data_IF_149989719385
#
_entry.id   IF_149989719385
#
_cell.length_a   1.000
_cell.length_b   1.000
_cell.length_c   1.000
_cell.angle_alpha   90.00
_cell.angle_beta   90.00
_cell.angle_gamma   90.00
#
_symmetry.space_group_name_H-M   'P 1'
#
loop_
_entity.id
_entity.type
_entity.pdbx_description
1 polymer ?
#
# COMPACT_ATOMS: atom_id res chain seq x y z
N UNK A 1 -19.69 -4.43 5.52
CA UNK A 1 -20.30 -5.76 5.87
C UNK A 1 -19.27 -6.72 6.89
N UNK A 2 -19.56 -7.13 8.18
CA UNK A 2 -18.54 -8.20 9.04
C UNK A 2 -19.45 -9.56 8.65
N UNK A 3 -18.76 -10.53 8.95
CA UNK A 3 -19.21 -11.53 8.34
C UNK A 3 -18.05 -12.94 9.20
N UNK A 4 -18.51 -13.49 10.03
CA UNK A 4 -18.19 -14.63 10.60
C UNK A 4 -18.16 -15.99 9.82
N UNK A 5 -16.63 -16.22 9.56
CA UNK A 5 -16.66 -17.54 8.55
C UNK A 5 -16.90 -18.75 9.13
N UNK A 6 -17.46 -19.41 8.68
CA UNK A 6 -18.28 -20.97 9.47
C UNK A 6 -17.44 -21.84 9.01
N UNK A 7 -17.50 -22.92 9.39
CA UNK A 7 -16.93 -24.41 8.97
C UNK A 7 -17.11 -24.59 7.60
N UNK A 8 -16.48 -25.02 6.65
CA UNK A 8 -16.49 -25.43 5.27
C UNK A 8 -16.41 -23.76 4.19
N UNK A 9 -16.53 -22.81 4.63
CA UNK A 9 -16.55 -21.58 4.78
C UNK A 9 -15.01 -21.71 3.36
N UNK A 10 -14.66 -20.90 2.38
CA UNK A 10 -13.71 -20.83 1.72
C UNK A 10 -13.79 -19.41 0.72
N UNK A 11 -12.74 -17.96 0.77
CA UNK A 11 -12.94 -16.87 0.35
C UNK A 11 -13.89 -17.13 -0.83
N UNK A 12 -13.30 -17.89 -1.53
CA UNK A 12 -13.75 -18.08 -2.77
C UNK A 12 -15.60 -18.02 -2.69
N UNK A 13 -16.08 -18.86 -1.97
CA UNK A 13 -17.64 -19.37 -1.72
C UNK A 13 -18.27 -17.85 -1.35
N UNK A 14 -17.37 -17.61 -0.23
CA UNK A 14 -17.64 -16.13 0.55
C UNK A 14 -17.38 -15.00 -0.67
N UNK A 15 -16.36 -14.95 -0.95
CA UNK A 15 -16.60 -13.76 -2.34
C UNK A 15 -17.68 -13.64 -3.32
N UNK A 16 -17.90 -15.28 -3.80
CA UNK A 16 -19.41 -15.70 -4.56
C UNK A 16 -20.76 -14.78 -4.08
N UNK A 17 -21.02 -15.48 -2.80
CA UNK A 17 -22.18 -15.16 -2.24
C UNK A 17 -22.16 -14.08 -2.28
N UNK A 18 -21.52 -12.89 -1.81
CA UNK A 18 -21.55 -11.42 -1.43
C UNK A 18 -20.98 -10.30 -3.17
N UNK A 19 -21.11 -11.16 -3.78
CA UNK A 19 -21.06 -10.43 -5.21
C UNK A 19 -19.79 -9.14 -5.15
N UNK A 20 -18.46 -10.29 -4.55
CA UNK A 20 -17.44 -9.82 -4.48
C UNK A 20 -15.87 -10.37 -4.90
N UNK A 21 -14.60 -9.92 -4.74
CA UNK A 21 -13.29 -10.57 -5.34
C UNK A 21 -12.67 -11.19 -4.16
N UNK A 22 -12.32 -12.20 -3.83
CA UNK A 22 -11.27 -12.81 -3.28
C UNK A 22 -10.10 -11.65 -2.59
N UNK A 23 -9.75 -11.30 -3.69
CA UNK A 23 -8.04 -10.36 -3.87
C UNK A 23 -9.12 -8.90 -2.96
N UNK A 24 -10.29 -8.36 -2.71
CA UNK A 24 -11.14 -7.60 -2.29
C UNK A 24 -11.53 -7.96 -0.87
N UNK A 25 -11.90 -9.07 -0.61
CA UNK A 25 -11.58 -9.19 0.87
C UNK A 25 -10.23 -9.15 1.64
N UNK A 26 -8.93 -10.08 0.51
CA UNK A 26 -7.80 -9.60 1.06
C UNK A 26 -7.13 -8.68 2.00
N UNK A 27 -7.59 -7.80 0.55
CA UNK A 27 -7.34 -6.16 0.50
C UNK A 27 -7.75 -6.03 2.05
N UNK A 28 -9.02 -5.90 2.00
CA UNK A 28 -9.91 -4.82 3.03
C UNK A 28 -9.74 -5.63 4.75
N UNK A 29 -9.31 -6.25 4.30
CA UNK A 29 -8.34 -7.38 6.07
C UNK A 29 -6.99 -7.46 6.30
N UNK A 30 -6.07 -6.90 5.07
CA UNK A 30 -5.28 -7.32 5.17
C UNK A 30 -4.07 -8.97 5.29
N UNK A 31 -5.53 -9.95 4.75
CA UNK A 31 -4.79 -11.14 4.29
C UNK A 31 -3.78 -11.13 3.26
N UNK A 32 -2.63 -11.96 3.30
CA UNK A 32 -1.65 -12.01 2.08
C UNK A 32 -1.68 -13.57 1.63
N UNK A 33 -2.44 -14.67 2.39
CA UNK A 33 -2.60 -15.92 1.81
C UNK A 33 -4.33 -15.77 1.98
N UNK A 34 -5.25 -16.65 0.88
CA UNK A 34 -6.82 -16.68 0.65
C UNK A 34 -6.98 -17.73 1.10
N UNK A 35 -6.02 -18.85 2.10
CA UNK A 35 -6.14 -19.98 2.63
C UNK A 35 -6.21 -19.87 3.97
N UNK A 36 -5.84 -19.02 4.71
CA UNK A 36 -5.28 -18.58 5.74
C UNK A 36 -6.43 -17.91 6.90
N UNK A 37 -7.69 -18.47 6.13
CA UNK A 37 -8.68 -18.48 6.80
C UNK A 37 -9.25 -19.26 8.12
N UNK A 38 -9.96 -19.23 9.28
CA UNK A 38 -10.37 -19.69 10.33
C UNK A 38 -11.61 -19.77 10.64
N UNK A 39 -12.39 -20.50 10.88
CA UNK A 39 -13.62 -20.79 11.76
C UNK A 39 -13.88 -19.99 12.73
N UNK A 40 -15.17 -19.28 12.48
CA UNK A 40 -14.76 -17.98 13.55
C UNK A 40 -14.18 -16.66 13.44
N UNK A 41 -13.39 -16.47 12.45
CA UNK A 41 -12.78 -15.38 11.97
C UNK A 41 -13.76 -13.89 11.72
N UNK A 42 -13.68 -13.05 12.20
CA UNK A 42 -14.46 -12.05 11.63
C UNK A 42 -13.48 -11.33 10.59
N UNK A 43 -14.50 -11.49 9.39
CA UNK A 43 -13.75 -10.74 7.86
C UNK A 43 -14.89 -9.59 7.77
N UNK A 44 -14.16 -8.52 7.15
CA UNK A 44 -14.82 -7.15 6.70
C UNK A 44 -15.13 -7.48 5.46
N UNK A 45 -16.24 -7.35 4.90
CA UNK A 45 -16.67 -8.14 3.07
C UNK A 45 -16.88 -6.46 2.73
N UNK A 46 -16.34 -6.05 1.66
CA UNK A 46 -16.31 -5.01 0.83
C UNK A 46 -17.32 -5.31 -0.61
N UNK A 47 -18.64 -4.91 0.04
CA UNK A 47 -19.70 -5.06 -1.30
C UNK A 47 -19.51 -4.11 -2.13
N UNK A 48 -19.19 -4.59 -3.30
CA UNK A 48 -19.05 -3.59 -4.41
C UNK A 48 -20.41 -3.27 -4.77
N UNK A 49 -20.85 -2.11 -4.69
CA UNK A 49 -22.14 -1.34 -4.61
C UNK A 49 -23.34 -1.73 -6.35
N UNK A 50 -24.07 -1.79 -6.52
CA UNK A 50 -25.03 -2.49 -7.40
C UNK A 50 -24.12 -2.03 -8.64
N UNK A 51 -24.18 -3.05 -9.82
CA UNK A 51 -23.88 -2.92 -10.78
C UNK A 51 -24.17 -1.52 -11.42
N UNK A 52 -23.50 -0.04 -11.81
CA UNK A 52 -24.27 0.84 -12.31
C UNK A 52 -24.66 -0.07 -13.81
N UNK A 53 -25.86 0.72 -13.73
CA UNK A 53 -26.18 0.57 -15.50
C UNK A 53 -25.22 0.38 -16.67
N UNK A 54 -25.15 -0.06 -17.38
CA UNK A 54 -24.58 -0.06 -18.77
C UNK A 54 -24.92 1.23 -19.03
N UNK A 55 -23.62 2.13 -19.16
CA UNK A 55 -23.96 3.29 -19.87
C UNK A 55 -24.50 3.27 -21.04
N UNK A 56 -25.41 4.48 -21.48
CA UNK A 56 -25.54 4.56 -23.12
C UNK A 56 -24.48 4.72 -23.43
N UNK A 57 -24.55 4.16 -25.06
CA UNK A 57 -23.18 4.04 -25.94
C UNK A 57 -22.43 5.56 -25.40
N UNK A 58 -21.14 5.82 -25.12
CA UNK A 58 -20.67 6.89 -25.65
C UNK A 58 -19.96 7.15 -26.55
N UNK A 59 -20.11 7.56 -27.16
CA UNK A 59 -19.39 8.25 -28.16
C UNK A 59 -17.89 8.11 -27.32
N UNK A 60 -17.08 7.74 -28.85
CA UNK A 60 -15.13 7.86 -28.33
C UNK A 60 -14.96 9.21 -27.84
N UNK A 61 -14.64 9.38 -26.55
CA UNK A 61 -13.90 10.15 -25.92
C UNK A 61 -12.73 10.58 -26.29
N UNK A 62 -12.37 11.86 -26.41
CA UNK A 62 -10.62 12.11 -26.61
C UNK A 62 -9.78 11.17 -25.68
N UNK A 63 -8.99 10.71 -26.68
CA UNK A 63 -7.70 9.96 -26.57
C UNK A 63 -7.14 10.53 -25.09
N UNK A 64 -7.19 9.67 -23.75
CA UNK A 64 -6.45 10.00 -22.88
C UNK A 64 -5.30 10.30 -23.24
N UNK A 65 -4.49 11.00 -22.33
CA UNK A 65 -3.37 11.43 -22.15
C UNK A 65 -2.62 10.59 -21.52
N UNK A 66 -1.49 10.02 -22.39
CA UNK A 66 -0.61 9.11 -21.93
C UNK A 66 -0.01 9.68 -20.28
N UNK A 67 -0.21 8.69 -19.67
CA UNK A 67 -0.21 9.12 -17.97
C UNK A 67 1.27 8.93 -18.42
N UNK A 68 1.56 10.54 -16.94
CA UNK A 68 2.78 10.35 -16.78
C UNK A 68 4.04 9.23 -16.56
N UNK A 69 4.98 9.16 -16.52
CA UNK A 69 5.64 8.04 -16.23
C UNK A 69 6.03 7.66 -14.72
N UNK A 70 5.69 6.93 -13.98
CA UNK A 70 5.51 6.49 -12.75
C UNK A 70 7.06 6.72 -12.78
N UNK A 71 7.42 7.72 -11.06
CA UNK A 71 8.76 8.03 -11.04
C UNK A 71 9.57 6.46 -10.29
N UNK A 72 10.72 6.24 -10.93
CA UNK A 72 10.74 4.66 -10.67
C UNK A 72 11.57 5.22 -8.73
N UNK A 73 11.11 3.88 -8.30
CA UNK A 73 10.93 3.66 -6.53
C UNK A 73 12.57 3.99 -6.50
N UNK A 74 13.67 3.95 -7.80
CA UNK A 74 15.10 4.08 -7.15
C UNK A 74 15.58 5.11 -7.29
N UNK A 75 14.72 6.26 -8.14
CA UNK A 75 15.09 7.47 -7.62
C UNK A 75 14.82 8.38 -6.52
N UNK A 76 13.29 7.68 -6.42
CA UNK A 76 12.70 8.49 -4.53
C UNK A 76 13.54 7.85 -3.27
N UNK A 77 14.41 6.69 -3.65
CA UNK A 77 15.06 6.44 -2.86
C UNK A 77 16.97 7.09 -2.72
N UNK A 78 17.07 6.99 -3.87
CA UNK A 78 18.47 7.80 -3.99
C UNK A 78 18.17 9.45 -3.32
N UNK A 79 17.16 10.44 -3.93
CA UNK A 79 17.26 11.70 -3.10
C UNK A 79 16.85 11.06 -1.83
N UNK A 80 16.47 10.27 -1.06
CA UNK A 80 16.17 10.45 0.08
C UNK A 80 17.51 10.10 1.09
N UNK A 81 18.29 8.92 0.27
CA UNK A 81 19.56 8.26 0.98
C UNK A 81 20.76 9.93 0.85
N UNK A 82 20.79 10.83 -0.51
CA UNK A 82 21.75 12.05 -0.34
C UNK A 82 21.20 12.77 0.64
N UNK A 83 19.92 12.63 1.14
CA UNK A 83 19.75 13.93 1.89
C UNK A 83 19.73 13.49 3.47
N UNK A 84 19.67 12.24 3.53
CA UNK A 84 20.46 11.65 4.58
C UNK A 84 22.39 11.77 5.16
N UNK A 85 22.86 11.47 4.03
CA UNK A 85 24.33 11.59 3.63
C UNK A 85 24.93 13.08 4.10
N UNK A 86 24.02 13.85 3.46
CA UNK A 86 24.27 15.28 3.91
C UNK A 86 24.21 16.03 5.23
N UNK A 87 22.84 14.95 5.76
CA UNK A 87 23.01 15.49 7.51
C UNK A 87 23.78 14.95 7.84
N UNK A 88 24.24 13.44 7.70
CA UNK A 88 25.11 12.73 8.51
C UNK A 88 26.51 13.46 7.97
N UNK A 89 27.13 14.62 7.42
CA UNK A 89 28.00 14.74 7.15
C UNK A 89 28.38 16.03 7.90
N UNK A 90 27.41 16.49 7.92
CA UNK A 90 27.37 17.98 8.28
C UNK A 90 27.63 17.96 10.05
N UNK A 91 27.16 16.65 10.55
CA UNK A 91 26.73 16.33 11.91
C UNK A 91 28.20 15.93 12.45
N UNK A 92 28.81 15.04 11.75
CA UNK A 92 30.00 14.83 11.81
C UNK A 92 31.48 15.97 11.35
N UNK A 93 30.76 16.72 10.69
CA UNK A 93 32.06 18.01 10.60
C UNK A 93 31.67 18.45 12.17
N UNK A 94 30.64 19.00 12.53
CA UNK A 94 30.51 19.87 13.58
C UNK A 94 31.11 19.12 14.65
N UNK A 95 30.82 17.38 14.69
CA UNK A 95 31.49 16.67 15.93
C UNK A 95 33.36 16.69 16.01
N UNK A 96 33.40 16.44 14.80
CA UNK A 96 35.08 16.93 14.51
C UNK A 96 35.20 17.84 15.34
N UNK A 97 34.95 19.55 14.68
CA UNK A 97 35.50 20.75 15.05
C UNK A 97 35.25 20.81 16.50
N UNK A 98 34.52 20.29 17.42
CA UNK A 98 34.08 20.13 18.71
C UNK A 98 35.20 19.57 19.47
N UNK A 99 35.82 18.30 18.81
CA UNK A 99 36.61 17.51 19.37
C UNK A 99 38.01 18.24 19.37
N UNK A 100 38.61 18.91 18.21
CA UNK A 100 39.54 20.00 18.14
C UNK A 100 39.53 20.75 18.99
N UNK A 101 38.32 21.70 19.15
CA UNK A 101 38.35 22.77 20.37
C UNK A 101 38.11 22.37 22.10
N UNK A 102 38.26 21.14 21.90
CA UNK A 102 38.42 20.42 22.88
C UNK A 102 39.92 20.09 23.59
N UNK A 103 40.57 19.45 22.14
CA UNK A 103 42.03 18.70 22.46
C UNK A 103 43.07 20.60 22.81
N UNK A 104 42.40 21.69 21.96
CA UNK A 104 43.26 23.15 22.41
C UNK A 104 42.99 23.50 23.30
N UNK A 105 42.07 22.69 24.37
CA UNK A 105 41.40 23.34 26.40
C UNK A 105 42.37 23.05 27.01
N UNK A 106 42.95 21.42 26.84
CA UNK A 106 43.87 20.97 27.48
C UNK A 106 45.13 21.05 27.66
#
# INVERSE_FOLDING_TARGET
MNYVVQPGDTLWSIASRFGTSVQAIMQANGLTNPNYIYVGLTLYIPIPGPPFPPAPPYPPGPPFPPSPPAPDNLDRRVTRLERQVERLSNEVERLRRRVERLEQQS
#
